data_IF_754182268888
#
_entry.id   IF_754182268888
#
_cell.length_a   1.000
_cell.length_b   1.000
_cell.length_c   1.000
_cell.angle_alpha   90.00
_cell.angle_beta   90.00
_cell.angle_gamma   90.00
#
_symmetry.space_group_name_H-M   'P 1'
#
loop_
_entity.id
_entity.type
_entity.pdbx_description
1 polymer ?
#
# COMPACT_ATOMS: atom_id res chain seq x y z
N UNK A 1 20.68 -7.96 10.33
CA UNK A 1 20.07 -9.16 10.65
C UNK A 1 20.96 -10.17 11.58
N UNK A 2 20.21 -11.25 12.23
CA UNK A 2 21.21 -11.50 12.85
C UNK A 2 20.42 -13.37 13.25
N UNK A 3 21.41 -14.50 12.58
CA UNK A 3 20.99 -15.60 12.95
C UNK A 3 20.38 -15.96 14.29
N UNK A 4 19.50 -17.12 14.34
CA UNK A 4 18.92 -17.31 15.84
C UNK A 4 18.38 -18.68 15.00
N UNK A 5 18.44 -19.85 16.39
CA UNK A 5 18.29 -20.99 16.05
C UNK A 5 16.87 -21.27 16.05
N UNK A 6 16.04 -20.29 16.74
CA UNK A 6 14.41 -20.29 16.92
C UNK A 6 14.05 -19.23 16.32
N UNK A 7 13.99 -18.73 14.90
CA UNK A 7 13.47 -17.80 14.30
C UNK A 7 11.59 -18.04 14.14
N UNK A 8 11.08 -16.66 14.38
CA UNK A 8 9.80 -16.77 13.92
C UNK A 8 9.63 -16.79 12.24
N UNK A 9 8.60 -17.46 11.58
CA UNK A 9 8.32 -17.70 10.21
C UNK A 9 7.76 -16.16 10.30
N UNK A 10 7.08 -15.75 10.84
CA UNK A 10 6.16 -14.19 10.59
C UNK A 10 7.43 -13.07 11.43
N UNK A 11 8.02 -12.98 9.79
CA UNK A 11 8.77 -11.47 10.08
C UNK A 11 8.24 -10.24 9.80
N UNK A 12 8.45 -9.33 10.58
CA UNK A 12 8.04 -7.88 11.25
C UNK A 12 8.78 -6.88 9.54
N UNK A 13 8.32 -6.50 8.54
CA UNK A 13 8.76 -5.75 7.76
C UNK A 13 7.78 -4.68 7.94
N UNK A 14 8.26 -3.28 6.99
CA UNK A 14 7.63 -1.70 7.23
C UNK A 14 6.36 -2.15 6.50
N UNK A 15 5.83 -2.89 5.68
CA UNK A 15 4.59 -2.83 5.12
C UNK A 15 3.72 -3.57 6.16
N UNK A 16 4.26 -4.43 7.08
CA UNK A 16 3.80 -5.40 8.00
C UNK A 16 4.10 -4.91 9.15
N UNK A 17 4.44 -4.11 10.11
CA UNK A 17 5.20 -3.64 10.92
C UNK A 17 4.68 -4.13 12.66
N UNK A 18 3.02 -4.37 12.34
CA UNK A 18 2.38 -4.96 13.72
C UNK A 18 2.04 -6.38 13.30
N UNK A 19 2.80 -6.98 12.50
CA UNK A 19 2.79 -8.26 12.51
C UNK A 19 2.17 -8.98 13.51
N UNK A 20 1.04 -8.84 14.13
CA UNK A 20 0.05 -9.34 15.10
C UNK A 20 0.12 -11.06 15.13
N UNK A 21 1.42 -11.51 16.48
CA UNK A 21 1.17 -12.34 16.56
C UNK A 21 -0.02 -13.40 16.38
N UNK A 22 -1.31 -12.75 16.52
CA UNK A 22 -2.74 -13.29 15.95
C UNK A 22 -3.38 -13.60 14.68
N UNK A 23 -2.56 -13.03 13.71
CA UNK A 23 -2.72 -13.44 12.06
C UNK A 23 -1.64 -14.41 11.69
N UNK A 24 -0.68 -14.79 12.42
CA UNK A 24 0.31 -15.65 12.08
C UNK A 24 0.15 -16.97 13.59
N UNK A 25 -0.70 -17.36 13.11
CA UNK A 25 -0.76 -18.90 14.03
C UNK A 25 -0.19 -19.99 13.17
N UNK A 26 0.75 -19.53 13.80
CA UNK A 26 1.60 -21.09 13.69
C UNK A 26 1.19 -21.77 15.12
N UNK A 27 0.15 -22.92 14.66
CA UNK A 27 -0.80 -23.47 15.42
C UNK A 27 0.18 -24.22 16.46
N UNK A 28 1.31 -24.13 16.59
CA UNK A 28 2.55 -25.10 17.35
C UNK A 28 3.36 -24.21 17.79
N UNK A 29 3.63 -22.95 17.68
CA UNK A 29 4.93 -22.28 18.11
C UNK A 29 5.66 -22.84 17.35
N UNK A 30 5.87 -23.38 16.08
CA UNK A 30 7.09 -23.52 15.40
C UNK A 30 7.98 -22.72 14.68
N UNK A 31 8.87 -22.81 15.41
CA UNK A 31 9.81 -21.85 14.57
C UNK A 31 10.89 -22.68 14.09
N UNK A 32 11.64 -21.71 13.42
CA UNK A 32 13.14 -22.53 12.25
C UNK A 32 13.98 -21.67 12.57
N UNK A 33 15.31 -22.63 12.30
CA UNK A 33 16.70 -21.52 12.20
C UNK A 33 16.31 -20.43 10.74
N UNK A 34 17.06 -19.07 11.58
CA UNK A 34 16.88 -18.10 10.40
C UNK A 34 17.21 -17.12 10.62
N UNK A 35 17.20 -15.96 10.06
CA UNK A 35 17.69 -14.84 10.32
C UNK A 35 16.43 -13.74 10.74
N UNK A 36 16.98 -12.92 11.44
CA UNK A 36 15.68 -12.04 12.36
C UNK A 36 15.88 -10.33 12.29
N UNK A 37 15.24 -9.14 12.57
CA UNK A 37 16.01 -8.36 12.62
C UNK A 37 15.86 -7.78 14.48
N UNK A 38 16.84 -7.62 14.88
CA UNK A 38 17.16 -7.82 16.68
C UNK A 38 16.67 -5.77 16.85
N UNK A 39 16.71 -5.69 17.77
CA UNK A 39 16.57 -4.25 18.76
C UNK A 39 15.21 -3.40 18.21
N UNK A 40 14.83 -4.31 18.27
CA UNK A 40 13.11 -3.40 17.89
C UNK A 40 13.14 -3.03 16.49
N UNK A 41 13.70 -3.57 15.61
CA UNK A 41 13.93 -2.91 13.91
C UNK A 41 13.17 -4.21 13.44
N UNK A 42 12.89 -3.66 12.23
CA UNK A 42 11.90 -3.78 10.99
C UNK A 42 12.48 -4.44 9.76
N UNK A 43 12.11 -5.04 9.21
CA UNK A 43 13.34 -5.12 7.92
C UNK A 43 12.40 -4.58 6.88
N UNK A 44 12.86 -3.95 6.27
CA UNK A 44 12.64 -3.04 5.07
C UNK A 44 13.11 -3.87 4.10
N UNK A 45 12.51 -4.01 3.16
CA UNK A 45 12.15 -5.20 2.11
C UNK A 45 12.83 -4.02 0.46
N UNK A 46 12.67 -2.65 0.63
CA UNK A 46 13.35 -2.00 -0.46
C UNK A 46 14.73 -1.26 0.00
N UNK A 47 15.35 -1.45 1.29
CA UNK A 47 16.48 -0.94 1.30
C UNK A 47 16.94 -2.51 1.55
N UNK A 48 16.76 -3.52 1.79
CA UNK A 48 17.07 -4.90 2.41
C UNK A 48 17.82 -4.93 3.25
N UNK A 49 17.29 -4.19 4.57
CA UNK A 49 18.22 -3.88 5.41
C UNK A 49 17.16 -4.33 6.88
N UNK A 50 17.78 -3.90 8.23
CA UNK A 50 16.43 -4.10 9.37
C UNK A 50 17.36 -2.48 9.34
N UNK A 51 15.83 -1.93 9.63
CA UNK A 51 15.67 -0.23 10.42
C UNK A 51 14.71 0.19 11.62
N UNK A 52 14.65 0.77 11.96
CA UNK A 52 14.09 1.63 12.75
C UNK A 52 12.54 1.52 11.65
N UNK A 53 11.15 1.27 12.58
CA UNK A 53 10.31 1.64 12.07
C UNK A 53 10.02 2.52 11.44
N UNK A 54 10.54 4.12 12.18
CA UNK A 54 10.39 5.68 11.78
C UNK A 54 10.70 5.75 10.80
N UNK A 55 12.29 5.14 10.35
CA UNK A 55 12.71 4.94 9.27
C UNK A 55 12.80 4.43 8.19
N UNK A 56 11.30 3.21 8.33
CA UNK A 56 10.57 2.77 7.12
C UNK A 56 10.17 3.70 5.56
N UNK A 57 10.64 2.97 4.31
CA UNK A 57 9.93 4.24 3.82
C UNK A 57 8.70 3.66 2.57
N UNK A 58 8.58 4.42 2.12
CA UNK A 58 6.77 4.03 1.47
C UNK A 58 7.19 4.00 0.03
N UNK A 59 6.11 2.91 -0.89
CA UNK A 59 6.64 3.34 -1.77
C UNK A 59 5.21 3.93 -2.85
N UNK A 60 5.08 4.63 -3.51
CA UNK A 60 3.87 4.87 -4.57
C UNK A 60 4.04 4.70 -6.25
N UNK A 61 3.60 4.27 -7.16
CA UNK A 61 3.52 4.49 -8.44
C UNK A 61 5.01 3.69 -8.90
N UNK A 62 5.40 2.30 -7.51
CA UNK A 62 7.05 2.22 -8.16
C UNK A 62 8.18 2.97 -7.25
N UNK A 63 7.94 3.88 -7.08
CA UNK A 63 9.02 4.82 -6.34
C UNK A 63 8.89 4.80 -4.79
N UNK A 64 10.25 4.64 -4.09
CA UNK A 64 10.10 4.97 -3.09
C UNK A 64 10.37 6.12 -2.44
N UNK A 65 10.20 6.96 -1.03
CA UNK A 65 9.52 8.24 -0.66
C UNK A 65 10.56 7.86 0.88
N UNK A 66 10.74 8.70 1.04
CA UNK A 66 11.95 9.06 2.47
C UNK A 66 10.17 8.77 3.35
N UNK A 67 10.98 8.99 4.60
CA UNK A 67 9.73 8.78 6.05
C UNK A 67 10.09 10.87 5.99
N UNK A 68 8.56 10.75 5.58
CA UNK A 68 8.12 12.46 6.24
C UNK A 68 8.03 13.08 4.54
N UNK A 69 8.27 12.79 3.54
CA UNK A 69 8.15 12.89 2.19
C UNK A 69 6.41 13.04 1.87
N UNK A 70 6.13 14.01 1.05
CA UNK A 70 4.75 14.23 0.75
C UNK A 70 4.68 14.24 -0.78
N UNK A 71 3.04 13.49 -0.95
CA UNK A 71 2.92 13.43 -2.28
C UNK A 71 0.93 13.72 -2.11
N UNK A 72 1.04 13.82 -3.63
CA UNK A 72 -0.53 13.84 -3.96
C UNK A 72 -1.38 13.03 -4.22
N UNK A 73 -2.02 11.80 -3.67
CA UNK A 73 -2.55 11.03 -4.16
C UNK A 73 -4.23 11.32 -4.73
N UNK A 74 -4.40 11.44 -5.86
CA UNK A 74 -5.61 12.43 -6.40
C UNK A 74 -5.69 14.13 -5.95
N UNK A 75 -6.57 13.90 -5.30
CA UNK A 75 -7.01 15.04 -4.11
C UNK A 75 -6.56 15.32 -3.14
N UNK A 76 -5.70 14.47 -2.25
CA UNK A 76 -5.41 14.10 -1.27
C UNK A 76 -4.00 14.57 -0.57
N UNK A 77 -3.77 14.99 0.43
CA UNK A 77 -1.89 15.27 0.68
C UNK A 77 -1.65 13.81 1.03
N UNK A 78 -0.80 12.90 1.03
CA UNK A 78 -0.25 11.88 1.74
C UNK A 78 1.08 12.14 1.96
N UNK A 79 1.49 11.81 3.48
CA UNK A 79 2.71 11.62 4.12
C UNK A 79 3.44 10.21 4.70
N UNK A 80 4.54 10.01 4.20
CA UNK A 80 4.99 8.56 4.52
C UNK A 80 5.45 9.12 5.50
N UNK A 81 4.66 7.91 6.65
CA UNK A 81 4.73 7.54 7.61
C UNK A 81 5.24 6.37 8.37
N UNK A 82 5.94 5.24 8.83
CA UNK A 82 6.40 4.21 9.59
C UNK A 82 5.78 3.82 8.35
N UNK A 83 6.23 3.53 6.96
CA UNK A 83 6.23 2.55 5.96
C UNK A 83 4.78 2.99 5.36
N UNK A 84 4.20 3.28 5.84
CA UNK A 84 2.50 3.83 5.29
C UNK A 84 2.10 5.26 5.10
N UNK A 85 1.37 5.48 4.08
CA UNK A 85 0.60 6.79 3.57
C UNK A 85 -0.27 7.13 4.52
N UNK A 86 0.16 8.11 5.18
CA UNK A 86 -0.90 9.11 6.14
C UNK A 86 -1.82 9.97 4.84
N UNK A 87 -2.50 9.81 4.66
CA UNK A 87 -3.23 10.68 3.75
C UNK A 87 -4.44 11.91 4.41
N UNK A 88 -4.78 12.68 3.91
CA UNK A 88 -6.14 13.78 4.16
C UNK A 88 -7.71 12.52 3.67
N UNK A 89 -8.62 12.76 4.25
CA UNK A 89 -9.83 12.40 3.41
C UNK A 89 -10.33 13.27 3.05
N UNK A 90 -10.04 14.04 2.10
CA UNK A 90 -10.79 14.46 1.22
C UNK A 90 -11.98 14.04 -0.16
N UNK A 91 -12.90 13.86 -0.44
CA UNK A 91 -13.89 13.71 -1.10
C UNK A 91 -13.36 14.49 -2.87
N UNK A 92 -12.77 13.63 -3.60
CA UNK A 92 -12.41 13.89 -4.60
C UNK A 92 -13.32 14.12 -5.44
N UNK A 93 -13.27 15.15 -6.36
CA UNK A 93 -14.36 15.29 -7.98
C UNK A 93 -13.92 14.35 -8.58
N UNK A 94 -14.63 13.64 -9.48
CA UNK A 94 -14.78 12.80 -10.55
C UNK A 94 -15.38 13.07 -11.79
N UNK A 95 -14.60 13.11 -12.76
CA UNK A 95 -15.76 13.60 -13.89
C UNK A 95 -16.02 12.42 -14.96
N UNK A 96 -16.74 12.30 -15.24
CA UNK A 96 -17.71 11.25 -16.70
C UNK A 96 -17.25 12.29 -17.74
N UNK A 97 -16.81 11.39 -18.62
CA UNK A 97 -16.47 12.15 -20.21
C UNK A 97 -17.54 11.70 -21.44
N UNK A 98 -18.26 11.79 -22.16
CA UNK A 98 -18.88 11.14 -23.24
C UNK A 98 -17.85 12.14 -24.59
N UNK A 99 -16.86 10.44 -24.84
CA UNK A 99 -16.01 10.58 -25.84
C UNK A 99 -16.85 10.91 -27.17
N UNK A 100 -16.27 10.91 -28.72
CA UNK A 100 -16.89 10.55 -29.52
C UNK A 100 -16.96 9.45 -30.03
N UNK A 101 -17.91 9.10 -30.61
CA UNK A 101 -18.52 7.71 -31.39
C UNK A 101 -18.87 6.54 -30.29
N UNK A 102 -19.62 7.57 -29.45
CA UNK A 102 -20.15 7.24 -27.75
C UNK A 102 -19.38 5.96 -27.47
N UNK A 103 -18.12 6.52 -27.00
CA UNK A 103 -17.40 5.83 -25.94
C UNK A 103 -17.57 6.65 -24.46
N UNK A 104 -17.49 6.27 -23.59
CA UNK A 104 -17.72 6.61 -22.06
C UNK A 104 -16.56 6.28 -21.35
N UNK A 105 -16.08 7.45 -21.01
CA UNK A 105 -14.95 7.62 -19.63
C UNK A 105 -15.76 7.19 -18.23
N UNK A 106 -15.92 6.55 -17.59
CA UNK A 106 -16.92 6.49 -16.16
C UNK A 106 -15.78 7.42 -14.98
N UNK A 107 -16.42 7.76 -14.22
CA UNK A 107 -15.62 8.74 -12.79
C UNK A 107 -14.80 7.73 -12.46
N UNK A 108 -14.54 5.94 -12.66
CA UNK A 108 -13.59 5.67 -11.71
C UNK A 108 -12.35 4.85 -13.20
N UNK A 109 -12.63 5.93 -14.09
CA UNK A 109 -11.51 5.89 -14.77
C UNK A 109 -11.47 4.82 -16.01
N UNK A 110 -12.66 3.60 -16.03
CA UNK A 110 -12.95 3.13 -16.98
C UNK A 110 -13.64 3.12 -18.63
N UNK A 111 -13.22 2.45 -19.56
CA UNK A 111 -13.53 3.03 -20.75
C UNK A 111 -14.47 1.93 -21.33
N UNK A 112 -15.24 2.59 -21.83
CA UNK A 112 -16.69 1.83 -22.14
C UNK A 112 -16.96 2.25 -23.37
N UNK A 113 -17.11 1.10 -24.57
CA UNK A 113 -18.07 1.96 -26.18
C UNK A 113 -19.70 1.60 -26.08
N UNK A 114 -20.18 2.41 -25.82
CA UNK A 114 -21.87 2.67 -25.43
C UNK A 114 -22.90 2.04 -27.08
N UNK A 115 -23.18 1.49 -27.28
CA UNK A 115 -23.67 0.65 -28.47
C UNK A 115 -25.07 0.67 -28.15
N UNK A 116 -25.65 1.79 -27.95
CA UNK A 116 -26.95 2.00 -27.79
C UNK A 116 -28.18 2.45 -29.17
N UNK A 117 -29.24 1.84 -29.42
CA UNK A 117 -30.10 2.76 -30.10
C UNK A 117 -31.18 2.75 -29.90
N UNK A 118 -31.22 3.54 -27.66
CA UNK A 118 -32.18 3.98 -27.17
C UNK A 118 -31.45 5.04 -26.28
N UNK A 119 -32.23 6.27 -25.98
CA UNK A 119 -32.08 6.78 -24.65
C UNK A 119 -31.80 6.11 -23.71
N UNK A 120 -30.48 6.62 -23.32
CA UNK A 120 -29.44 5.93 -21.59
C UNK A 120 -29.84 6.85 -20.43
N UNK A 121 -29.74 6.79 -19.17
CA UNK A 121 -29.24 7.28 -17.87
C UNK A 121 -27.87 7.15 -17.70
N UNK A 122 -27.27 8.17 -18.28
CA UNK A 122 -25.91 8.27 -17.72
C UNK A 122 -25.32 8.96 -16.34
N UNK A 123 -26.52 9.36 -15.89
CA UNK A 123 -26.11 9.61 -14.26
C UNK A 123 -27.37 10.25 -13.89
N UNK A 124 -27.67 9.58 -12.19
CA UNK A 124 -28.72 10.09 -11.63
C UNK A 124 -28.27 11.10 -10.26
#
# INVERSE_FOLDING_TARGET
>A
MTFVECASPCRRTCQNPSSIITQCHTQNNECTPGCVCTNETVYDSFQNQCVPLEQCTCQYNNVQYQPGDQVSIDCNDCKCDHGRWLCTNRTCSRTCIVLGNMNILTFDGKQYALVSKCNQVLVE
#
